data_IF_924603584204
#
_entry.id   IF_924603584204
#
_cell.length_a   1.000
_cell.length_b   1.000
_cell.length_c   1.000
_cell.angle_alpha   90.00
_cell.angle_beta   90.00
_cell.angle_gamma   90.00
#
_symmetry.space_group_name_H-M   'P 1'
#
loop_
_entity.id
_entity.type
_entity.pdbx_description
1 polymer ?
#
# COMPACT_ATOMS: atom_id res chain seq x y z
N UNK A 1 15.94 9.06 -2.39
CA UNK A 1 14.36 9.87 -2.35
C UNK A 1 14.05 9.68 -0.92
N UNK A 2 12.97 10.62 -0.87
CA UNK A 2 12.51 10.71 0.14
C UNK A 2 11.43 10.04 0.58
N UNK A 3 11.15 8.99 2.04
CA UNK A 3 9.54 8.63 2.53
C UNK A 3 9.21 9.24 3.47
N UNK A 4 7.88 9.69 2.87
CA UNK A 4 6.95 10.03 4.17
C UNK A 4 6.14 9.68 4.72
N UNK A 5 6.27 9.26 5.84
CA UNK A 5 5.23 8.32 6.85
C UNK A 5 4.00 8.93 6.71
N UNK A 6 3.46 10.02 6.53
CA UNK A 6 2.18 9.97 6.01
C UNK A 6 1.77 9.55 4.54
N UNK A 7 2.40 9.28 3.85
CA UNK A 7 2.37 8.82 2.40
C UNK A 7 2.16 7.07 3.00
N UNK A 8 2.97 6.42 3.52
CA UNK A 8 2.51 5.46 4.14
C UNK A 8 0.92 4.95 4.60
N UNK A 9 0.89 5.78 5.44
CA UNK A 9 -0.49 5.55 5.96
C UNK A 9 -1.73 5.58 4.62
N UNK A 10 -1.43 6.55 3.99
CA UNK A 10 -2.62 7.29 2.44
C UNK A 10 -2.56 5.95 2.10
N UNK A 11 -1.39 5.71 1.56
CA UNK A 11 -1.16 4.07 0.21
C UNK A 11 -2.26 3.02 0.98
N UNK A 12 -1.62 2.87 2.49
CA UNK A 12 -2.39 1.90 3.56
C UNK A 12 -3.68 1.44 3.49
N UNK A 13 -4.24 3.28 3.97
CA UNK A 13 -5.86 3.10 3.69
C UNK A 13 -6.29 2.70 2.58
N UNK A 14 -5.80 3.02 1.31
CA UNK A 14 -6.17 3.01 0.17
C UNK A 14 -6.30 1.32 -0.13
N UNK A 15 -5.17 0.98 0.13
CA UNK A 15 -5.50 -0.43 -0.37
C UNK A 15 -5.85 -1.09 0.45
N UNK A 16 -6.35 -0.79 1.97
CA UNK A 16 -7.06 -1.51 2.63
C UNK A 16 -8.45 -1.15 2.28
N UNK A 17 -9.17 -0.05 1.88
CA UNK A 17 -10.05 0.28 0.75
C UNK A 17 -10.51 -0.44 -0.61
N UNK A 18 -9.85 -0.87 -0.84
CA UNK A 18 -9.47 -1.55 -2.36
C UNK A 18 -9.62 -0.48 -3.49
N UNK A 19 -9.02 0.38 -2.96
CA UNK A 19 -8.94 1.66 -4.10
C UNK A 19 -7.30 1.21 -5.10
N UNK A 20 -6.22 0.91 -4.32
CA UNK A 20 -5.17 0.38 -5.13
C UNK A 20 -4.89 -0.79 -4.47
N UNK A 21 -3.47 -1.58 -5.57
CA UNK A 21 -3.01 -3.11 -4.89
C UNK A 21 -2.20 -2.58 -4.33
N UNK A 22 -1.11 -3.47 -3.51
CA UNK A 22 -0.07 -3.10 -3.33
C UNK A 22 0.86 -3.34 -4.22
N UNK A 23 0.97 -4.75 -4.93
CA UNK A 23 1.81 -4.57 -5.90
C UNK A 23 1.03 -4.83 -7.37
N UNK A 24 1.55 -4.68 -8.83
CA UNK A 24 1.01 -5.17 -10.17
C UNK A 24 0.42 -6.81 -9.95
N UNK A 25 1.50 -7.90 -9.47
CA UNK A 25 0.68 -9.20 -9.64
C UNK A 25 -0.44 -9.44 -9.93
N UNK A 26 -1.31 -9.04 -9.03
CA UNK A 26 -2.67 -9.33 -8.78
C UNK A 26 -3.61 -8.42 -9.03
N UNK A 27 -4.02 -7.68 -10.17
CA UNK A 27 -4.96 -6.39 -10.27
C UNK A 27 -5.91 -6.54 -11.24
N UNK A 28 -6.80 -7.52 -11.16
CA UNK A 28 -7.46 -8.03 -12.14
C UNK A 28 -8.63 -7.06 -12.78
N UNK A 29 -8.56 -5.44 -11.38
CA UNK A 29 -9.82 -4.33 -11.98
C UNK A 29 -8.84 -3.64 -12.13
N UNK A 30 -7.73 -3.43 -12.47
CA UNK A 30 -6.78 -2.31 -13.49
C UNK A 30 -6.44 -1.00 -12.65
N UNK A 31 -6.90 -1.72 -10.71
CA UNK A 31 -6.98 -0.40 -9.90
C UNK A 31 -5.17 0.69 -9.93
N UNK A 32 -4.82 1.30 -9.05
CA UNK A 32 -3.75 2.15 -9.10
C UNK A 32 -2.77 1.16 -8.24
N UNK A 33 -1.73 0.66 -8.94
CA UNK A 33 -0.64 0.30 -7.89
C UNK A 33 0.22 0.97 -6.81
N UNK A 34 0.23 0.81 -5.77
CA UNK A 34 1.37 2.03 -4.57
C UNK A 34 2.82 1.75 -5.39
N UNK A 35 3.38 2.93 -5.24
CA UNK A 35 4.80 3.10 -6.07
C UNK A 35 5.54 1.98 -5.48
N UNK A 36 6.66 1.86 -5.80
CA UNK A 36 7.80 0.43 -5.50
C UNK A 36 8.43 1.60 -4.29
N UNK A 37 8.56 2.33 -4.19
CA UNK A 37 9.59 3.16 -2.97
C UNK A 37 8.72 2.82 -1.69
N UNK A 38 7.29 2.57 -1.73
CA UNK A 38 6.44 2.82 -0.55
C UNK A 38 6.10 1.20 -0.75
N UNK A 39 5.89 0.10 -1.34
CA UNK A 39 5.15 -0.88 -0.88
C UNK A 39 5.54 -1.92 -0.34
N UNK A 40 6.88 -1.99 0.50
CA UNK A 40 7.59 -2.59 1.18
C UNK A 40 6.87 -2.20 2.80
N UNK A 41 6.91 -0.69 2.48
CA UNK A 41 6.77 -0.30 4.09
C UNK A 41 4.77 0.00 4.37
N UNK A 42 4.42 -0.01 3.28
CA UNK A 42 2.96 -0.37 3.23
C UNK A 42 2.67 -1.42 3.50
N UNK A 43 3.18 -2.63 2.97
CA UNK A 43 2.88 -4.11 3.29
C UNK A 43 3.16 -3.91 5.08
N UNK A 44 4.59 -3.44 5.90
CA UNK A 44 4.66 -3.72 7.22
C UNK A 44 3.30 -3.06 7.41
N UNK A 45 3.06 -1.56 7.30
CA UNK A 45 2.26 -1.48 7.77
C UNK A 45 0.67 -1.71 8.09
N UNK A 46 0.02 -2.78 6.85
CA UNK A 46 -0.85 -3.53 7.07
C UNK A 46 -0.73 -4.50 7.32
N UNK A 47 0.08 -5.42 7.95
CA UNK A 47 0.53 -6.45 8.80
C UNK A 47 0.71 -6.32 9.88
N UNK A 48 1.35 -4.74 10.24
CA UNK A 48 0.79 -4.18 11.80
C UNK A 48 -0.49 -4.32 11.80
N UNK A 49 -1.47 -3.88 11.21
CA UNK A 49 -2.74 -3.56 11.40
C UNK A 49 -3.47 -4.66 11.65
N UNK A 50 -2.85 -5.31 10.85
CA UNK A 50 -4.06 -7.05 10.59
C UNK A 50 -3.37 -7.70 11.79
N UNK A 51 -2.51 -8.00 12.25
CA UNK A 51 -2.06 -8.76 13.26
C UNK A 51 -2.59 -8.32 15.16
N UNK A 52 -3.27 -7.33 14.91
CA UNK A 52 -4.09 -6.33 16.22
C UNK A 52 -5.42 -6.67 16.03
#
# INVERSE_FOLDING_TARGET
MTIYGYMIIAYGVLVKGGRYVLTPDDNPKNLNVVPEAYRERVAEWLAERNAG
#
